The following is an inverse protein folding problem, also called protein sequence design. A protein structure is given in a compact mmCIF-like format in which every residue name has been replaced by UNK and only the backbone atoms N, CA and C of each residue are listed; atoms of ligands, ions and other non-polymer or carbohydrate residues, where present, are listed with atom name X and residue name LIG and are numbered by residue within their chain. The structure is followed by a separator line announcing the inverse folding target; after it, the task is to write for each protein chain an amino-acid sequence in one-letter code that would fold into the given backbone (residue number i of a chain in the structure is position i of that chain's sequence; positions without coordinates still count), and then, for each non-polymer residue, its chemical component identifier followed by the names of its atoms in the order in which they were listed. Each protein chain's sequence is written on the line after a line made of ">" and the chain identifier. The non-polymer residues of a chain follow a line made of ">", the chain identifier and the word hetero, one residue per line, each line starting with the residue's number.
data_IF_473140281212
#
_entry.id   IF_473140281212
#
_cell.length_a   1.000
_cell.length_b   1.000
_cell.length_c   1.000
_cell.angle_alpha   90.00
_cell.angle_beta   90.00
_cell.angle_gamma   90.00
#
_symmetry.space_group_name_H-M   'P 1'
#
loop_
_entity.id
_entity.type
_entity.pdbx_description
1 polymer ?
#
# COMPACT_ATOMS: atom_id res chain seq x y z
N UNK A 1 -0.29 -20.55 27.02
CA UNK A 1 0.71 -19.88 27.41
C UNK A 1 0.49 -18.25 27.12
N UNK A 2 0.05 -18.04 28.52
CA UNK A 2 0.01 -16.32 28.25
C UNK A 2 1.04 -15.54 27.83
N UNK A 3 1.00 -14.29 26.93
CA UNK A 3 1.84 -13.74 26.53
C UNK A 3 2.13 -12.66 27.68
N UNK A 4 3.44 -12.36 28.40
CA UNK A 4 3.10 -11.05 29.30
C UNK A 4 3.88 -10.10 28.84
N UNK A 5 3.15 -8.96 29.28
CA UNK A 5 2.77 -7.59 28.31
C UNK A 5 3.89 -6.88 28.78
N UNK A 6 5.00 -7.63 27.76
CA UNK A 6 6.62 -6.61 27.88
C UNK A 6 6.22 -5.62 26.52
N UNK A 7 7.09 -4.75 26.57
CA UNK A 7 7.54 -3.91 25.50
C UNK A 7 7.75 -4.87 24.28
N UNK A 8 8.90 -5.49 24.21
CA UNK A 8 9.53 -6.38 23.41
C UNK A 8 8.05 -7.19 22.65
N UNK A 9 7.30 -7.42 24.11
CA UNK A 9 6.21 -8.77 23.43
C UNK A 9 5.23 -8.07 22.90
N UNK A 10 4.68 -6.80 23.13
CA UNK A 10 3.50 -5.55 22.34
C UNK A 10 4.05 -5.60 21.19
N UNK A 11 5.41 -5.21 20.80
CA UNK A 11 5.92 -4.77 19.38
C UNK A 11 5.92 -5.90 18.74
N UNK A 12 5.74 -7.34 19.06
CA UNK A 12 6.41 -7.98 18.33
C UNK A 12 4.32 -8.39 18.15
N UNK A 13 3.97 -8.27 18.60
CA UNK A 13 2.24 -8.90 18.20
C UNK A 13 2.10 -7.62 17.90
N UNK A 14 2.72 -6.68 17.65
CA UNK A 14 2.06 -5.27 16.38
C UNK A 14 2.47 -5.36 15.26
N UNK A 15 3.69 -5.86 15.01
CA UNK A 15 4.27 -6.34 14.05
C UNK A 15 3.73 -7.77 13.04
N UNK A 16 3.64 -8.43 14.26
CA UNK A 16 3.15 -9.62 13.77
C UNK A 16 0.91 -9.45 13.11
N UNK A 17 0.55 -8.78 13.74
CA UNK A 17 -1.06 -8.45 13.35
C UNK A 17 -0.71 -7.15 12.14
N UNK A 18 0.84 -6.79 11.96
CA UNK A 18 0.04 -5.32 10.91
C UNK A 18 -0.61 -6.06 9.85
N UNK A 19 -0.07 -6.81 8.90
CA UNK A 19 -0.41 -7.30 7.51
C UNK A 19 -2.10 -7.45 7.72
N UNK A 20 -2.46 -7.67 8.50
CA UNK A 20 -4.34 -8.15 8.62
C UNK A 20 -4.51 -6.42 8.88
N UNK A 21 -4.20 -5.68 9.94
CA UNK A 21 -4.43 -4.67 10.09
C UNK A 21 -4.56 -3.61 8.94
N UNK A 22 -3.22 -3.75 8.24
CA UNK A 22 -3.09 -3.02 6.69
C UNK A 22 -3.90 -3.10 5.78
N UNK A 23 -4.34 -4.27 5.33
CA UNK A 23 -5.94 -4.76 4.59
C UNK A 23 -7.12 -4.32 5.33
N UNK A 24 -7.08 -4.66 6.45
CA UNK A 24 -8.44 -4.21 6.85
C UNK A 24 -8.67 -2.84 7.26
N UNK A 25 -7.37 -1.92 6.95
CA UNK A 25 -7.50 -0.23 6.87
C UNK A 25 -7.88 -0.06 5.50
N UNK A 26 -7.03 -0.61 4.41
CA UNK A 26 -7.45 -0.29 3.11
C UNK A 26 -9.31 -0.91 2.67
N UNK A 27 -9.43 -1.86 2.77
CA UNK A 27 -10.51 -2.30 2.73
C UNK A 27 -11.61 -1.60 3.38
N UNK A 28 -11.66 -0.73 4.75
CA UNK A 28 -12.42 -0.01 5.47
C UNK A 28 -12.54 1.60 4.91
N UNK A 29 -11.38 1.91 4.72
CA UNK A 29 -11.51 2.91 4.03
C UNK A 29 -12.53 2.85 2.49
N UNK A 30 -12.40 2.10 1.64
CA UNK A 30 -13.18 1.78 0.54
C UNK A 30 -14.68 1.32 0.90
N UNK A 31 -14.88 0.69 1.65
CA UNK A 31 -15.99 1.00 2.68
C UNK A 31 -16.99 2.17 2.50
N UNK A 32 -16.35 2.96 2.98
CA UNK A 32 -16.81 4.34 3.79
C UNK A 32 -16.89 5.50 2.85
N UNK A 33 -15.62 5.01 1.57
CA UNK A 33 -15.76 5.72 0.50
C UNK A 33 -16.58 4.88 -0.55
N UNK A 34 -17.29 4.45 -0.42
CA UNK A 34 -18.23 3.27 -1.28
C UNK A 34 -17.76 3.08 -2.56
N UNK A 35 -16.23 2.39 -2.55
CA UNK A 35 -15.85 2.11 -3.31
C UNK A 35 -15.19 0.63 -3.26
N UNK A 36 -14.73 0.25 -4.67
CA UNK A 36 -14.42 -1.41 -4.86
C UNK A 36 -12.76 -1.33 -4.75
N UNK A 37 -12.20 -0.29 -4.69
CA UNK A 37 -10.80 -0.02 -4.41
C UNK A 37 -10.25 -1.41 -3.44
N UNK A 38 -10.12 -1.25 -2.70
CA UNK A 38 -10.36 -1.99 -1.25
C UNK A 38 -10.03 -3.48 -1.43
N UNK A 39 -11.53 -3.43 -2.09
CA UNK A 39 -11.38 -5.60 -2.63
C UNK A 39 -10.89 -5.88 -3.85
N UNK A 40 -10.09 -4.86 -4.64
CA UNK A 40 -9.46 -4.69 -5.73
C UNK A 40 -7.76 -5.20 -5.02
N UNK A 41 -7.35 -4.24 -4.11
CA UNK A 41 -6.25 -4.72 -3.58
C UNK A 41 -6.19 -6.13 -2.89
N UNK A 42 -7.58 -6.57 -1.98
CA UNK A 42 -7.47 -7.53 -1.35
C UNK A 42 -7.19 -8.99 -2.33
N UNK A 43 -8.08 -8.65 -3.77
CA UNK A 43 -7.97 -9.54 -4.78
C UNK A 43 -6.14 -9.95 -5.10
N UNK A 44 -5.83 -8.68 -5.41
CA UNK A 44 -4.19 -8.69 -5.38
C UNK A 44 -3.50 -9.22 -4.43
N UNK A 45 -3.46 -8.89 -3.06
CA UNK A 45 -2.86 -9.55 -2.11
C UNK A 45 -3.50 -10.94 -1.89
N UNK A 46 -4.25 -11.70 -2.14
CA UNK A 46 -4.48 -13.21 -1.67
C UNK A 46 -3.80 -13.08 -3.02
N UNK A 47 -4.17 -13.16 -4.03
CA UNK A 47 -3.01 -14.15 -5.14
C UNK A 47 -1.59 -14.25 -5.05
N UNK A 48 -1.09 -13.03 -4.81
CA UNK A 48 0.24 -12.58 -4.05
C UNK A 48 0.84 -13.72 -2.88
N UNK A 49 -0.01 -13.89 -2.07
CA UNK A 49 -0.15 -14.99 -0.74
C UNK A 49 -0.25 -16.03 -1.05
N UNK A 50 -0.77 -16.23 -1.96
CA UNK A 50 -0.58 -18.28 -2.52
C UNK A 50 0.80 -18.01 -3.85
N UNK A 51 0.91 -17.49 -4.44
CA UNK A 51 1.93 -17.28 -4.95
C UNK A 51 3.35 -17.85 -3.79
N UNK A 52 3.29 -16.50 -2.90
CA UNK A 52 4.05 -16.89 -1.96
C UNK A 52 4.00 -18.29 -1.05
N UNK A 53 3.01 -18.70 -1.06
CA UNK A 53 3.17 -20.17 -0.19
C UNK A 53 3.48 -20.99 -1.14
N UNK A 54 3.36 -21.01 -2.73
CA UNK A 54 4.00 -21.87 -3.51
C UNK A 54 5.70 -21.63 -3.83
N UNK A 55 6.15 -20.64 -3.45
CA UNK A 55 7.76 -20.43 -3.64
C UNK A 55 8.63 -21.16 -2.63
N UNK A 56 7.88 -20.80 -1.40
CA UNK A 56 7.87 -21.19 0.17
C UNK A 56 7.75 -22.74 -0.16
N UNK A 57 6.96 -23.34 -0.88
CA UNK A 57 7.25 -25.24 -0.68
C UNK A 57 8.18 -25.35 -1.59
N UNK A 58 8.37 -24.19 -2.30
CA UNK A 58 9.52 -24.96 -3.64
C UNK A 58 11.23 -24.79 -2.80
N UNK A 59 11.21 -23.76 -2.12
CA UNK A 59 12.28 -23.70 -1.28
C UNK A 59 12.63 -23.93 -0.31
N UNK A 60 11.86 -25.09 0.62
CA UNK A 60 11.83 -25.64 1.93
C UNK A 60 13.04 -25.35 2.81
N UNK A 61 13.21 -23.79 2.97
CA UNK A 61 14.19 -23.19 3.85
C UNK A 61 13.95 -23.24 5.17
N UNK A 62 14.14 -24.21 6.07
CA UNK A 62 13.78 -24.35 7.63
C UNK A 62 14.73 -23.72 8.38
N UNK A 63 14.29 -23.51 9.58
CA UNK A 63 14.95 -22.64 10.30
C UNK A 63 15.78 -23.57 11.10
N UNK A 64 17.35 -22.91 11.50
CA UNK A 64 18.14 -23.59 12.03
C UNK A 64 17.91 -23.40 13.48
N UNK A 65 17.17 -22.21 13.95
CA UNK A 65 17.16 -22.01 15.49
C UNK A 65 15.57 -22.49 16.12
N UNK A 66 15.35 -22.97 17.15
CA UNK A 66 13.95 -23.15 17.45
C UNK A 66 13.28 -21.73 17.10
N UNK A 67 12.32 -21.92 16.99
CA UNK A 67 11.38 -20.59 16.36
C UNK A 67 10.59 -20.14 17.74
N UNK A 68 10.92 -19.00 18.33
CA UNK A 68 9.57 -18.35 19.29
C UNK A 68 8.47 -19.35 18.83
N UNK A 69 7.38 -19.54 20.17
CA UNK A 69 5.79 -19.76 19.48
C UNK A 69 5.27 -18.76 19.28
N UNK A 70 5.37 -17.45 19.47
CA UNK A 70 4.88 -16.47 18.63
C UNK A 70 4.94 -16.24 17.41
N UNK A 71 5.73 -17.19 17.01
CA UNK A 71 6.18 -16.58 15.07
C UNK A 71 5.12 -17.81 14.40
N UNK A 72 4.63 -18.28 14.67
CA UNK A 72 3.23 -19.45 14.11
C UNK A 72 1.99 -18.57 14.98
N UNK A 73 1.82 -17.28 14.22
CA UNK A 73 0.14 -17.12 14.63
C UNK A 73 -0.53 -17.02 13.57
N UNK A 74 -0.04 -17.93 12.39
CA UNK A 74 -0.90 -18.33 11.76
C UNK A 74 -0.33 -19.58 10.70
N UNK A 75 -1.21 -20.80 10.90
CA UNK A 75 -0.89 -21.85 10.61
C UNK A 75 -1.72 -22.42 9.01
N UNK A 76 -0.25 -22.32 8.07
CA UNK A 76 -0.68 -22.58 6.85
C UNK A 76 -1.16 -24.52 6.54
N UNK A 77 -2.16 -24.47 5.47
CA UNK A 77 -2.22 -25.66 5.03
C UNK A 77 -0.70 -26.29 4.29
N UNK A 78 -0.85 -27.74 4.23
CA UNK A 78 0.21 -28.61 4.15
C UNK A 78 1.85 -28.48 5.36
N UNK A 79 1.27 -27.97 5.96
CA UNK A 79 2.88 -27.96 7.15
C UNK A 79 4.28 -26.96 6.72
N UNK A 80 3.04 -25.67 5.70
CA UNK A 80 4.16 -25.26 5.76
C UNK A 80 4.83 -24.02 6.52
N UNK A 81 4.25 -23.69 8.31
CA UNK A 81 4.80 -23.13 9.32
C UNK A 81 6.49 -23.92 9.58
N UNK A 82 7.11 -24.55 9.17
CA UNK A 82 8.34 -25.30 8.86
C UNK A 82 9.36 -24.20 8.05
N UNK A 83 8.66 -23.87 7.35
CA UNK A 83 9.29 -23.21 6.13
C UNK A 83 9.50 -21.50 6.77
N UNK A 84 10.86 -20.57 6.42
CA UNK A 84 11.18 -19.27 7.32
C UNK A 84 11.25 -18.42 6.31
N UNK A 85 11.19 -19.04 4.48
CA UNK A 85 11.61 -18.20 3.78
C UNK A 85 10.92 -18.42 2.83
N UNK A 86 10.26 -17.23 1.50
CA UNK A 86 9.94 -15.96 1.91
C UNK A 86 9.47 -15.79 3.07
N UNK A 87 9.37 -14.32 3.98
CA UNK A 87 8.54 -14.16 4.90
C UNK A 87 8.03 -13.72 4.67
N UNK A 88 6.56 -14.32 4.77
CA UNK A 88 5.51 -13.81 4.69
C UNK A 88 4.65 -12.70 4.52
N UNK A 89 4.83 -11.92 6.23
CA UNK A 89 4.18 -10.61 6.59
C UNK A 89 4.99 -9.27 5.65
N UNK A 90 6.19 -10.07 5.59
CA UNK A 90 7.73 -8.87 4.71
C UNK A 90 6.77 -8.82 3.10
N UNK A 91 6.56 -10.21 2.56
CA UNK A 91 6.39 -9.81 1.53
C UNK A 91 5.06 -9.44 1.49
N UNK A 92 4.39 -9.38 1.91
CA UNK A 92 2.67 -9.03 2.34
C UNK A 92 2.69 -7.08 2.57
N UNK A 93 3.58 -6.72 3.45
CA UNK A 93 3.87 -5.10 3.92
C UNK A 93 4.16 -4.79 2.31
N UNK A 94 5.14 -5.45 1.72
CA UNK A 94 5.94 -4.76 0.52
C UNK A 94 5.34 -5.10 -0.54
N UNK A 95 4.46 -5.56 -1.07
CA UNK A 95 3.37 -5.56 -1.65
C UNK A 95 2.65 -4.68 -1.97
N UNK A 96 2.01 -4.67 -0.85
CA UNK A 96 0.97 -2.93 -0.52
C UNK A 96 1.85 -1.51 -0.24
N UNK A 97 3.22 -2.04 -0.04
CA UNK A 97 3.63 -0.45 -0.17
C UNK A 97 4.12 -0.23 -1.40
N UNK A 98 4.60 -1.54 -2.41
CA UNK A 98 4.47 -1.18 -3.76
C UNK A 98 3.12 -0.98 -4.77
N UNK A 99 2.57 -1.58 -4.32
CA UNK A 99 1.07 -1.53 -4.78
C UNK A 99 0.33 0.26 -4.50
N UNK A 100 0.42 0.46 -3.38
CA UNK A 100 0.00 1.95 -3.11
C UNK A 100 1.11 3.05 -3.83
N UNK A 101 2.46 2.94 -3.92
CA UNK A 101 2.97 4.07 -4.01
C UNK A 101 3.41 3.98 -5.75
N UNK A 102 3.03 2.96 -6.50
CA UNK A 102 3.47 2.99 -7.85
C UNK A 102 2.34 4.20 -8.09
N UNK A 103 0.96 3.80 -7.93
CA UNK A 103 0.01 5.01 -8.33
C UNK A 103 -0.25 6.29 -8.00
N UNK A 104 0.53 6.43 -7.00
CA UNK A 104 0.30 7.74 -6.43
C UNK A 104 2.19 8.71 -6.81
N UNK A 105 2.78 7.75 -7.60
CA UNK A 105 3.84 8.43 -8.29
C UNK A 105 3.25 8.96 -9.37
N UNK A 106 2.73 7.90 -10.30
CA UNK A 106 2.03 8.42 -11.86
C UNK A 106 0.72 9.38 -11.24
N UNK A 107 0.21 9.56 -10.56
CA UNK A 107 -0.54 10.63 -10.38
C UNK A 107 0.06 11.67 -9.80
N UNK A 108 1.52 11.56 -9.44
CA UNK A 108 1.95 13.08 -8.79
C UNK A 108 1.66 14.24 -7.56
N UNK A 109 0.93 12.68 -6.81
CA UNK A 109 -0.06 13.06 -5.33
C UNK A 109 0.46 11.86 -4.78
N UNK A 110 1.67 12.08 -4.22
CA UNK A 110 2.56 11.31 -2.84
C UNK A 110 2.18 11.66 -1.50
N UNK A 111 1.24 10.88 -0.99
CA UNK A 111 1.29 10.66 0.27
C UNK A 111 2.40 10.08 1.25
N UNK A 112 3.00 11.34 1.46
CA UNK A 112 4.48 10.74 2.71
C UNK A 112 3.68 9.90 4.01
N UNK A 113 2.80 10.63 4.83
CA UNK A 113 2.65 10.13 5.50
C UNK A 113 2.07 8.64 5.81
N UNK A 114 1.47 7.79 4.53
CA UNK A 114 1.54 6.25 4.09
C UNK A 114 2.43 5.87 3.99
N UNK A 115 3.19 6.37 3.56
CA UNK A 115 4.72 5.11 3.20
C UNK A 115 5.39 5.06 4.36
N UNK A 116 5.58 6.74 4.96
CA UNK A 116 6.36 6.53 6.59
C UNK A 116 5.96 5.37 6.65
N UNK A 117 4.73 5.49 7.46
CA UNK A 117 3.40 4.73 7.99
C UNK A 117 4.33 2.55 7.63
N UNK A 118 3.92 2.64 6.50
CA UNK A 118 4.20 0.99 5.97
C UNK A 118 5.53 1.40 5.78
N UNK A 119 6.94 1.83 5.65
CA UNK A 119 8.18 1.50 5.64
C UNK A 119 8.26 1.42 6.78
N UNK A 120 7.83 2.29 7.87
CA UNK A 120 8.03 2.03 9.14
C UNK A 120 7.68 0.25 9.89
N UNK A 121 6.34 -0.15 9.23
CA UNK A 121 6.15 -1.49 9.46
C UNK A 121 6.86 -2.43 9.02
N UNK A 122 7.53 -2.53 8.10
CA UNK A 122 8.58 -3.07 7.29
C UNK A 122 9.94 -3.03 8.45
N UNK A 123 10.11 -2.09 8.84
CA UNK A 123 11.49 -2.19 9.54
C UNK A 123 10.81 -2.83 10.46
N UNK A 124 10.21 -2.75 11.57
CA UNK A 124 9.56 -3.15 12.54
C UNK A 124 9.53 -4.70 12.45
N UNK A 125 8.64 -5.22 11.02
CA UNK A 125 8.67 -6.59 10.75
C UNK A 125 10.01 -7.18 10.88
N UNK A 126 10.71 -6.48 9.94
CA UNK A 126 12.38 -7.23 9.64
C UNK A 126 13.32 -7.31 10.93
N UNK A 127 13.36 -6.60 12.08
CA UNK A 127 13.91 -5.86 13.44
C UNK A 127 13.13 -7.12 14.58
N UNK A 128 11.87 -7.42 14.78
CA UNK A 128 11.42 -8.25 15.53
C UNK A 128 11.39 -10.07 15.04
N UNK A 129 11.32 -9.90 13.87
CA UNK A 129 11.35 -11.57 13.17
C UNK A 129 12.78 -11.97 13.40
N UNK A 130 13.62 -11.03 12.65
CA UNK A 130 15.23 -11.65 13.26
C UNK A 130 15.63 -11.64 14.91
N UNK A 131 15.03 -10.51 15.64
CA UNK A 131 15.53 -11.02 16.91
C UNK A 131 15.07 -11.97 17.75
N UNK A 132 13.67 -12.77 17.06
CA UNK A 132 12.99 -13.82 17.83
C UNK A 132 12.99 -15.01 16.70
N UNK A 133 14.17 -14.81 16.13
CA UNK A 133 14.60 -16.03 14.93
C UNK A 133 13.32 -16.64 14.47
N UNK A 134 12.63 -15.83 14.07
CA UNK A 134 11.32 -16.53 13.15
C UNK A 134 11.96 -16.14 11.68
N UNK A 135 12.74 -15.53 11.52
CA UNK A 135 13.25 -15.47 9.64
C UNK A 135 14.97 -14.90 10.13
N UNK A 136 15.31 -15.48 8.86
CA UNK A 136 16.83 -14.72 8.87
C UNK A 136 16.82 -13.94 8.06
N UNK A 137 17.50 -13.26 7.34
CA UNK A 137 18.21 -11.67 6.62
C UNK A 137 17.85 -12.07 5.64
N UNK A 138 17.64 -13.48 4.69
CA UNK A 138 17.56 -14.03 3.80
C UNK A 138 16.15 -14.01 3.50
N UNK A 139 15.74 -14.29 4.25
CA UNK A 139 13.94 -14.38 4.21
C UNK A 139 13.48 -13.64 4.03
N UNK A 140 13.84 -12.44 4.46
CA UNK A 140 13.40 -10.71 5.11
C UNK A 140 13.77 -10.37 3.51
N UNK A 141 14.86 -10.55 2.88
CA UNK A 141 15.16 -9.88 1.41
C UNK A 141 14.33 -10.54 0.60
N UNK A 142 14.03 -12.01 0.36
CA UNK A 142 13.17 -12.55 -0.34
C UNK A 142 11.76 -12.24 -0.54
N UNK A 143 10.99 -11.93 1.14
CA UNK A 143 9.92 -11.94 1.40
C UNK A 143 10.00 -10.21 0.35
N UNK A 144 10.85 -9.39 0.89
CA UNK A 144 10.74 -7.79 0.13
C UNK A 144 10.95 -7.89 -1.38
N UNK A 145 11.52 -8.83 -1.95
CA UNK A 145 11.45 -9.31 -3.42
C UNK A 145 10.73 -9.03 -3.62
N UNK A 146 10.20 -10.60 -3.41
CA UNK A 146 8.90 -11.15 -4.17
C UNK A 146 7.68 -10.46 -3.84
N UNK A 147 7.52 -9.42 -3.27
CA UNK A 147 6.18 -8.88 -2.51
C UNK A 147 6.24 -7.32 -3.84
N UNK A 148 7.80 -7.09 -3.67
CA UNK A 148 7.56 -6.08 -4.64
C UNK A 148 7.32 -5.95 -5.81
N UNK A 149 8.07 -7.47 -6.56
CA UNK A 149 7.59 -7.57 -7.80
C UNK A 149 6.31 -7.80 -7.79
N UNK A 150 5.32 -9.18 -7.42
CA UNK A 150 4.38 -9.00 -7.41
C UNK A 150 3.33 -7.88 -7.16
N UNK A 151 3.46 -6.52 -6.35
CA UNK A 151 2.89 -5.81 -6.06
C UNK A 151 2.98 -4.68 -7.63
N UNK A 152 4.28 -4.57 -8.30
CA UNK A 152 4.55 -3.77 -9.32
C UNK A 152 4.12 -4.55 -10.41
N UNK A 153 4.18 -5.74 -10.63
CA UNK A 153 3.22 -6.50 -11.75
C UNK A 153 1.56 -6.23 -11.46
N UNK A 154 1.09 -6.05 -10.31
CA UNK A 154 -0.39 -6.26 -9.84
C UNK A 154 -0.99 -4.77 -10.46
N UNK A 155 0.16 -3.71 -10.14
CA UNK A 155 -0.05 -2.15 -10.74
C UNK A 155 0.04 -2.49 -12.23
N UNK A 156 0.98 -2.94 -12.77
CA UNK A 156 0.91 -3.25 -14.19
C UNK A 156 0.37 -3.69 -14.43
N UNK A 157 -0.68 -4.55 -14.73
CA UNK A 157 -1.67 -5.34 -14.60
C UNK A 157 -3.18 -4.77 -15.13
N UNK A 158 -3.43 -4.20 -14.23
CA UNK A 158 -4.61 -3.11 -13.74
C UNK A 158 -4.18 -1.73 -15.05
N UNK A 159 -3.10 -1.31 -14.53
CA UNK A 159 -3.06 -0.29 -15.49
C UNK A 159 -2.68 -0.49 -16.82
N UNK A 160 -2.25 -1.38 -17.41
CA UNK A 160 -2.41 -1.75 -18.87
C UNK A 160 -3.42 -2.50 -19.55
N UNK A 161 -4.51 -2.67 -18.60
CA UNK A 161 -5.91 -3.29 -18.94
C UNK A 161 -6.83 -2.31 -18.71
N UNK A 162 -6.33 -0.85 -18.68
CA UNK A 162 -7.15 0.58 -18.65
C UNK A 162 -8.54 0.21 -17.45
N UNK A 163 -8.08 -0.51 -16.41
CA UNK A 163 -8.54 -0.44 -15.09
C UNK A 163 -7.60 0.34 -14.05
N UNK A 164 -7.06 1.41 -14.64
CA UNK A 164 -6.27 2.02 -13.63
C UNK A 164 -7.44 2.94 -12.68
N UNK A 165 -8.78 2.98 -12.96
CA UNK A 165 -10.02 3.88 -11.80
C UNK A 165 -10.37 2.84 -11.04
N UNK A 166 -9.56 1.30 -10.84
CA UNK A 166 -10.13 0.37 -9.75
C UNK A 166 -8.91 0.43 -8.77
N UNK A 167 -7.92 1.50 -9.18
CA UNK A 167 -6.53 1.65 -8.31
C UNK A 167 -7.21 2.42 -6.99
N UNK A 168 -6.24 1.88 -6.01
CA UNK A 168 -6.65 2.67 -4.99
C UNK A 168 -6.12 4.03 -4.77
N UNK A 169 -5.30 4.61 -5.34
CA UNK A 169 -5.19 5.86 -5.80
C UNK A 169 -5.20 6.03 -7.35
N UNK A 170 -5.82 6.76 -7.89
CA UNK A 170 -6.24 7.48 -9.12
C UNK A 170 -6.20 8.75 -9.28
N UNK A 171 -6.30 9.05 -10.99
CA UNK A 171 -6.46 10.35 -11.03
C UNK A 171 -8.34 10.24 -11.34
N UNK A 172 -8.86 10.57 -10.07
CA UNK A 172 -10.17 10.69 -10.22
C UNK A 172 -10.57 11.90 -11.33
N UNK A 173 -11.49 11.22 -12.52
CA UNK A 173 -11.96 12.06 -13.41
C UNK A 173 -13.22 13.02 -12.57
N UNK A 174 -12.14 14.51 -12.61
CA UNK A 174 -12.14 15.60 -11.35
C UNK A 174 -13.49 15.70 -12.38
N UNK A 175 -15.26 15.56 -11.65
CA UNK A 175 -16.46 16.09 -10.96
C UNK A 175 -15.80 17.48 -10.70
N UNK A 176 -14.63 17.77 -9.99
CA UNK A 176 -13.92 19.33 -9.72
C UNK A 176 -13.80 19.82 -11.21
N UNK A 177 -14.62 20.83 -11.85
CA UNK A 177 -14.17 21.59 -13.29
C UNK A 177 -12.42 21.94 -12.32
N UNK A 178 -11.44 21.70 -13.22
CA UNK A 178 -10.44 22.01 -12.91
C UNK A 178 -10.84 23.13 -14.18
N UNK A 179 -10.78 24.58 -13.08
CA UNK A 179 -10.92 25.64 -13.35
C UNK A 179 -9.37 25.87 -13.68
N UNK A 180 -9.02 25.61 -15.09
CA UNK A 180 -8.14 25.89 -16.44
C UNK A 180 -8.39 27.55 -16.35
N UNK A 181 -7.13 28.31 -15.85
CA UNK A 181 -7.16 29.62 -16.57
C UNK A 181 -7.52 29.32 -18.37
N UNK A 182 -8.73 30.00 -18.67
CA UNK A 182 -8.83 30.20 -20.31
C UNK A 182 -7.74 30.97 -20.98
N UNK A 183 -6.95 30.36 -21.94
CA UNK A 183 -5.90 31.10 -22.82
C UNK A 183 -6.43 32.07 -23.67
N UNK A 184 -7.93 32.12 -23.35
CA UNK A 184 -8.63 33.64 -24.18
C UNK A 184 -8.97 34.42 -23.34
N UNK A 185 -8.63 35.63 -22.50
CA UNK A 185 -9.18 36.09 -21.32
C UNK A 185 -9.94 37.58 -21.84
N UNK A 186 -11.12 37.45 -22.05
CA UNK A 186 -11.81 39.13 -22.47
C UNK A 186 -12.19 39.23 -21.10
N UNK A 187 -11.73 40.56 -20.27
CA UNK A 187 -11.96 41.27 -19.69
C UNK A 187 -12.49 42.57 -20.37
N UNK A 188 -13.65 42.91 -19.44
CA UNK A 188 -14.69 43.93 -19.64
C UNK A 188 -14.49 44.90 -18.27
N UNK A 189 -13.70 46.21 -18.90
CA UNK A 189 -13.39 47.16 -18.48
C UNK A 189 -15.02 48.40 -17.88
N UNK A 190 -15.04 48.53 -16.67
CA UNK A 190 -16.17 49.69 -16.58
C UNK A 190 -15.81 50.93 -16.54
N UNK A 191 -15.71 51.96 -16.94
CA UNK A 191 -15.19 53.06 -16.78
C UNK A 191 -16.11 54.27 -16.06
N UNK A 192 -15.94 54.55 -14.93
CA UNK A 192 -16.90 55.51 -14.33
C UNK A 192 -16.46 56.79 -13.92
N UNK A 193 -17.48 57.63 -13.96
CA UNK A 193 -17.29 59.16 -13.46
C UNK A 193 -18.41 59.54 -12.56
N UNK A 194 -17.71 60.37 -10.75
CA UNK A 194 -18.69 60.64 -10.35
C UNK A 194 -19.80 58.98 -9.69
N UNK A 195 -18.76 57.53 -9.99
CA UNK A 195 -20.00 56.80 -9.29
C UNK A 195 -21.24 56.10 -10.55
N UNK A 196 -21.20 56.65 -11.25
CA UNK A 196 -21.44 56.25 -12.80
C UNK A 196 -21.29 55.46 -13.56
N UNK A 197 -21.19 54.67 -14.53
CA UNK A 197 -20.78 54.07 -15.77
C UNK A 197 -20.81 54.68 -16.87
N UNK A 198 -19.74 54.91 -17.38
CA UNK A 198 -19.82 55.95 -18.24
C UNK A 198 -19.20 55.14 -20.05
N UNK A 199 -19.22 54.23 -19.81
CA UNK A 199 -18.59 53.12 -20.68
C UNK A 199 -18.12 51.91 -20.59
N UNK A 200 -18.33 51.06 -20.94
CA UNK A 200 -17.71 49.71 -21.38
C UNK A 200 -16.59 49.21 -22.32
N UNK A 201 -15.58 48.67 -21.91
CA UNK A 201 -14.90 48.34 -23.05
C UNK A 201 -13.99 46.98 -22.44
N UNK A 202 -14.36 45.56 -23.98
CA UNK A 202 -13.68 44.40 -24.07
C UNK A 202 -12.36 44.43 -24.18
N UNK A 203 -11.26 44.11 -23.74
CA UNK A 203 -10.18 44.09 -23.87
C UNK A 203 -9.45 42.11 -23.83
N UNK A 204 -9.06 41.86 -25.21
CA UNK A 204 -8.94 40.42 -24.95
C UNK A 204 -7.52 40.04 -25.20
N UNK A 205 -7.11 39.13 -24.29
CA UNK A 205 -5.36 38.80 -24.52
C UNK A 205 -5.56 37.23 -25.44
#
# INVERSE_FOLDING_TARGET
>A
MAMQLNFSNMLQFFSTISPILLAFFLVMISLFNTDIKGLVYLGGILIASLINLFIMNTLKVKSDKIPSPACNLMDFPLNLNEYISPAFNTMFISFTLMYLYLPMQYISSINYPVLIFICGLLVLDAVTKISRGCTNFSGIALGFLVGSILGIVYFISLWKTGHDDLLFFNAEPSNNVICARPKKQTFKCFVYKNGEVIGEANSGQ
#
